data_IF_043729786148
#
_entry.id   IF_043729786148
#
_cell.length_a   1.000
_cell.length_b   1.000
_cell.length_c   1.000
_cell.angle_alpha   90.00
_cell.angle_beta   90.00
_cell.angle_gamma   90.00
#
_symmetry.space_group_name_H-M   'P 1'
#
loop_
_entity.id
_entity.type
_entity.pdbx_description
1 polymer ?
#
# COMPACT_ATOMS: atom_id res chain seq x y z
N UNK A 1 -17.56 -5.91 2.06
CA UNK A 1 -16.13 -5.25 1.43
C UNK A 1 -14.94 -4.89 2.95
N UNK A 2 -14.87 -4.27 3.93
CA UNK A 2 -14.11 -4.63 4.47
C UNK A 2 -13.82 -5.77 5.70
N UNK A 3 -15.05 -6.24 5.99
CA UNK A 3 -15.35 -7.69 6.85
C UNK A 3 -15.29 -8.82 5.93
N UNK A 4 -15.64 -8.67 4.62
CA UNK A 4 -15.29 -10.23 3.74
C UNK A 4 -13.30 -10.14 3.57
N UNK A 5 -12.97 -8.72 3.38
CA UNK A 5 -11.52 -9.06 3.57
C UNK A 5 -11.17 -9.32 4.72
N UNK A 6 -11.06 -9.35 6.21
CA UNK A 6 -11.18 -9.78 7.34
C UNK A 6 -11.50 -11.34 7.06
N UNK A 7 -12.55 -11.70 6.57
CA UNK A 7 -12.92 -12.61 6.85
C UNK A 7 -12.26 -14.13 5.89
N UNK A 8 -11.63 -13.57 4.71
CA UNK A 8 -11.09 -14.30 3.60
C UNK A 8 -9.64 -14.28 4.18
N UNK A 9 -9.24 -13.56 5.38
CA UNK A 9 -7.75 -13.93 5.39
C UNK A 9 -7.34 -13.83 6.65
N UNK A 10 -8.71 -14.60 7.79
CA UNK A 10 -8.66 -14.92 9.16
C UNK A 10 -7.42 -15.85 8.90
N UNK A 11 -7.30 -16.86 8.34
CA UNK A 11 -6.40 -18.53 8.82
C UNK A 11 -4.94 -17.55 8.82
N UNK A 12 -4.68 -16.92 7.92
CA UNK A 12 -3.25 -16.09 8.15
C UNK A 12 -2.81 -15.01 9.01
N UNK A 13 -1.40 -15.83 9.60
CA UNK A 13 -0.93 -15.16 10.66
C UNK A 13 -0.45 -14.01 10.28
N UNK A 14 -0.43 -13.25 9.46
CA UNK A 14 0.22 -12.34 8.54
C UNK A 14 -0.43 -11.87 7.29
N UNK A 15 -0.79 -10.88 6.80
CA UNK A 15 -1.71 -10.27 5.49
C UNK A 15 -1.82 -9.13 5.69
N UNK A 16 -2.04 -8.51 4.75
CA UNK A 16 -2.27 -6.74 4.13
C UNK A 16 -2.72 -6.72 2.39
N UNK A 17 -3.52 -6.04 2.29
CA UNK A 17 -3.63 -4.98 1.30
C UNK A 17 -3.14 -3.65 1.12
N UNK A 18 -3.21 -3.48 -0.59
CA UNK A 18 -2.87 -1.98 -0.78
C UNK A 18 -3.75 -1.87 -1.94
N UNK A 19 -4.22 -0.27 -1.31
CA UNK A 19 -5.41 0.35 -2.36
C UNK A 19 -5.04 2.08 -2.15
N UNK A 20 -4.69 2.63 -3.02
CA UNK A 20 -5.21 3.86 -2.67
C UNK A 20 -5.93 4.82 -2.08
N UNK A 21 -7.35 4.24 -2.44
CA UNK A 21 -8.62 4.57 -2.24
C UNK A 21 -9.19 4.81 -0.54
N UNK A 22 -8.10 3.78 -0.42
CA UNK A 22 -8.11 3.31 1.06
C UNK A 22 -7.90 4.59 2.05
N UNK A 23 -7.11 5.95 1.46
CA UNK A 23 -6.60 6.81 2.16
C UNK A 23 -7.81 7.57 2.73
N UNK A 24 -8.89 7.73 1.94
CA UNK A 24 -10.22 8.36 2.82
C UNK A 24 -10.78 7.68 3.62
N UNK A 25 -10.27 6.33 3.85
CA UNK A 25 -11.25 5.60 4.76
C UNK A 25 -10.18 5.14 6.06
N UNK A 26 -9.28 5.64 6.34
CA UNK A 26 -8.09 5.13 6.78
C UNK A 26 -8.94 5.25 8.58
N UNK A 27 -9.14 6.09 8.85
CA UNK A 27 -9.99 6.46 9.89
C UNK A 27 -11.11 5.07 10.44
N UNK A 28 -11.57 4.98 9.56
CA UNK A 28 -12.58 3.88 9.92
C UNK A 28 -11.46 2.92 9.71
N UNK A 29 -10.47 2.16 9.04
CA UNK A 29 -9.52 1.68 9.30
C UNK A 29 -8.95 0.73 10.62
N UNK A 30 -8.56 2.28 11.13
CA UNK A 30 -7.68 2.74 12.45
C UNK A 30 -8.75 1.91 13.79
N UNK A 31 -9.91 2.31 13.71
CA UNK A 31 -11.11 1.62 14.81
C UNK A 31 -11.10 0.21 14.69
N UNK A 32 -11.20 -0.75 13.54
CA UNK A 32 -11.51 -1.76 13.63
C UNK A 32 -10.80 -2.63 14.01
N UNK A 33 -9.12 -2.63 13.78
CA UNK A 33 -8.58 -3.27 14.90
C UNK A 33 -7.35 -2.18 15.49
N UNK A 34 -7.25 -2.68 16.64
CA UNK A 34 -5.71 -1.70 17.20
C UNK A 34 -4.63 -2.35 16.86
N UNK A 35 -4.64 -3.16 16.46
CA UNK A 35 -3.58 -4.30 15.75
C UNK A 35 -2.94 -3.74 14.17
N UNK A 36 -3.97 -3.21 13.51
CA UNK A 36 -3.59 -2.89 11.96
C UNK A 36 -2.35 -1.99 12.10
N UNK A 37 -1.66 -2.09 11.01
CA UNK A 37 -0.40 -1.09 10.96
C UNK A 37 -0.41 -0.90 9.69
N UNK A 38 -0.50 0.84 9.50
CA UNK A 38 -0.38 1.30 8.09
C UNK A 38 1.03 1.55 7.70
N UNK A 39 1.15 0.94 6.42
CA UNK A 39 2.64 1.44 5.07
C UNK A 39 2.08 2.36 4.49
N UNK A 40 2.54 3.52 4.27
CA UNK A 40 1.78 4.82 4.19
C UNK A 40 3.18 5.38 2.94
N UNK A 41 2.97 5.09 1.46
CA UNK A 41 3.61 5.23 0.72
C UNK A 41 3.31 6.73 -0.06
N UNK A 42 4.53 7.71 -0.40
CA UNK A 42 4.49 8.61 -0.83
C UNK A 42 5.17 8.91 -1.77
N UNK A 43 5.44 9.72 -2.66
CA UNK A 43 6.48 9.86 -4.11
C UNK A 43 6.27 11.21 -4.10
N UNK A 44 7.04 12.00 -4.85
CA UNK A 44 7.57 13.46 -5.32
C UNK A 44 6.33 14.16 -6.34
N UNK A 45 6.20 15.72 -6.32
CA UNK A 45 5.21 15.93 -6.56
C UNK A 45 5.24 15.98 -8.25
N UNK A 46 6.52 15.90 -9.03
CA UNK A 46 7.22 16.27 -10.24
C UNK A 46 6.55 14.40 -10.97
N UNK A 47 6.66 13.68 -10.15
CA UNK A 47 6.48 12.03 -10.45
C UNK A 47 4.80 12.14 -11.28
N UNK A 48 3.86 12.78 -10.47
CA UNK A 48 2.85 12.95 -10.51
C UNK A 48 2.46 13.85 -11.78
N UNK A 49 3.14 14.76 -12.45
CA UNK A 49 3.24 15.60 -13.58
C UNK A 49 3.99 14.65 -15.00
N UNK A 50 4.45 14.04 -14.68
CA UNK A 50 5.29 12.66 -15.18
C UNK A 50 4.75 11.39 -15.64
N UNK A 51 3.70 11.33 -14.45
CA UNK A 51 2.90 10.15 -15.03
C UNK A 51 1.58 11.10 -15.85
N UNK A 52 0.90 11.93 -15.36
CA UNK A 52 0.10 12.78 -16.46
C UNK A 52 0.65 12.70 -17.87
N UNK A 53 1.77 13.39 -18.44
CA UNK A 53 2.60 13.60 -19.15
C UNK A 53 2.85 12.30 -19.69
N UNK A 54 2.72 11.33 -19.28
CA UNK A 54 3.17 9.97 -20.07
C UNK A 54 1.89 9.71 -21.18
N UNK A 55 0.57 10.19 -21.09
CA UNK A 55 -0.03 9.88 -21.33
C UNK A 55 -0.24 10.79 -23.24
N UNK A 56 -0.57 10.58 -23.79
CA UNK A 56 -0.11 11.10 -25.91
C UNK A 56 -0.10 12.59 -25.93
N UNK A 57 -0.33 13.29 -24.91
CA UNK A 57 -0.07 14.94 -24.43
C UNK A 57 0.03 14.97 -23.35
N UNK A 58 1.00 16.64 -23.44
CA UNK A 58 1.75 16.61 -22.16
C UNK A 58 0.57 17.77 -21.67
N UNK A 59 0.43 17.97 -19.92
CA UNK A 59 -0.74 18.60 -19.96
C UNK A 59 -0.61 20.00 -19.99
N UNK A 60 -1.61 20.90 -19.73
CA UNK A 60 -1.63 22.01 -20.08
C UNK A 60 -1.31 22.80 -18.65
N UNK A 61 -1.44 24.01 -18.78
CA UNK A 61 -1.11 24.45 -17.22
C UNK A 61 -2.04 24.61 -16.64
N UNK A 62 -3.41 24.57 -16.54
CA UNK A 62 -4.74 24.47 -15.64
C UNK A 62 -4.74 23.17 -14.99
N UNK A 63 -4.17 21.84 -16.23
CA UNK A 63 -4.26 20.36 -15.68
C UNK A 63 -3.07 20.14 -14.61
N UNK A 64 -2.16 20.63 -15.23
CA UNK A 64 -0.87 20.76 -14.18
C UNK A 64 -1.11 21.16 -12.99
N UNK A 65 -1.88 22.06 -13.08
CA UNK A 65 -2.20 22.95 -11.46
C UNK A 65 -3.10 21.71 -10.49
N UNK A 66 -3.98 21.63 -11.34
CA UNK A 66 -5.05 20.40 -10.69
C UNK A 66 -4.36 19.03 -10.22
N UNK A 67 -3.44 18.84 -11.10
CA UNK A 67 -2.87 17.39 -10.27
C UNK A 67 -1.47 17.57 -9.42
N UNK A 68 -1.28 18.75 -9.53
CA UNK A 68 -0.63 19.18 -8.63
C UNK A 68 -1.30 19.49 -6.86
N UNK A 69 -2.11 20.41 -7.27
CA UNK A 69 -3.25 20.55 -6.00
C UNK A 69 -4.04 19.11 -5.22
N UNK A 70 -4.38 18.20 -6.36
CA UNK A 70 -4.64 16.75 -5.81
C UNK A 70 -3.58 16.29 -5.45
N UNK A 71 -2.79 16.20 -5.69
CA UNK A 71 -1.35 15.89 -4.94
C UNK A 71 -1.05 16.22 -3.70
N UNK A 72 -1.11 17.46 -3.60
CA UNK A 72 -1.20 17.93 -2.17
C UNK A 72 -2.29 17.80 -1.43
N UNK A 73 -3.14 17.62 -1.86
CA UNK A 73 -4.21 17.30 -0.77
C UNK A 73 -4.00 15.82 -0.52
N UNK A 74 -3.66 15.00 -1.59
CA UNK A 74 -3.50 13.48 -1.12
C UNK A 74 -2.51 13.42 0.22
N UNK A 75 -1.25 13.81 0.06
CA UNK A 75 -0.24 13.88 0.29
C UNK A 75 -0.45 14.51 1.57
N UNK A 76 -1.27 15.74 1.75
CA UNK A 76 -1.20 16.06 2.91
C UNK A 76 -2.27 15.68 3.95
N UNK A 77 -3.34 14.91 3.27
CA UNK A 77 -4.28 13.75 4.53
C UNK A 77 -3.51 12.81 5.13
N UNK A 78 -2.36 12.05 3.78
CA UNK A 78 -1.30 10.79 4.22
C UNK A 78 -0.60 11.52 5.49
N UNK A 79 0.39 12.67 5.23
CA UNK A 79 0.73 12.76 6.63
C UNK A 79 0.05 13.53 7.86
N UNK A 80 -1.11 13.91 7.81
CA UNK A 80 -1.86 14.30 8.66
C UNK A 80 -2.10 12.89 9.43
N UNK A 81 -3.09 11.85 8.62
CA UNK A 81 -2.91 10.61 9.59
C UNK A 81 -1.61 9.67 9.79
N UNK A 82 -0.83 10.15 9.47
CA UNK A 82 0.57 9.43 9.90
C UNK A 82 1.27 10.24 10.89
N UNK A 83 0.91 11.46 11.21
CA UNK A 83 1.29 12.44 12.17
C UNK A 83 0.39 12.49 13.48
N UNK A 84 -0.89 11.82 13.29
CA UNK A 84 -1.87 10.91 14.49
C UNK A 84 -1.57 10.02 15.17
N UNK A 85 -1.05 8.82 13.73
CA UNK A 85 -1.15 7.50 14.56
C UNK A 85 0.21 7.03 14.34
N UNK A 86 1.76 7.72 14.54
CA UNK A 86 3.26 7.31 14.39
C UNK A 86 2.95 6.26 15.12
N UNK A 87 3.01 5.85 15.96
CA UNK A 87 2.89 4.42 16.81
C UNK A 87 2.73 3.01 15.62
N UNK A 88 1.41 3.15 14.77
CA UNK A 88 1.28 2.45 13.77
C UNK A 88 1.23 2.52 12.49
N UNK A 89 1.90 3.28 12.42
CA UNK A 89 2.25 3.94 10.79
C UNK A 89 3.79 3.87 10.38
N UNK A 90 4.26 3.22 9.45
CA UNK A 90 5.61 3.26 8.84
C UNK A 90 5.16 4.59 7.41
N UNK A 91 5.70 5.62 6.83
CA UNK A 91 5.87 6.30 6.54
C UNK A 91 7.02 6.25 5.38
N UNK A 92 7.01 5.47 4.14
CA UNK A 92 7.89 5.24 3.12
C UNK A 92 7.88 6.23 1.44
N UNK A 93 9.40 6.41 1.25
CA UNK A 93 9.12 6.76 -0.19
C UNK A 93 9.51 5.91 -1.35
N UNK A 94 8.63 5.80 -2.32
CA UNK A 94 8.18 5.42 -3.19
C UNK A 94 9.69 4.88 -4.16
N UNK A 95 10.84 5.93 -4.20
CA UNK A 95 11.46 5.93 -4.78
C UNK A 95 12.58 5.20 -4.14
N UNK A 96 12.97 5.03 -2.94
CA UNK A 96 13.97 4.68 -1.44
C UNK A 96 13.47 3.32 -1.59
N UNK A 97 12.19 2.85 -1.15
CA UNK A 97 11.80 1.34 -1.07
C UNK A 97 12.13 0.49 -2.30
N UNK A 98 12.51 1.34 -3.20
CA UNK A 98 13.04 0.33 -4.46
C UNK A 98 14.51 0.07 -4.49
N UNK A 99 15.03 0.85 -3.60
CA UNK A 99 16.46 0.90 -3.42
C UNK A 99 16.94 0.29 -2.10
N UNK A 100 15.66 0.26 -0.80
CA UNK A 100 16.26 -0.42 -0.16
C UNK A 100 15.27 -1.07 0.76
N UNK A 101 14.21 -1.93 0.00
CA UNK A 101 13.30 -2.42 0.37
C UNK A 101 13.50 -3.42 1.95
N UNK A 102 14.60 -3.80 2.48
CA UNK A 102 15.29 -4.48 3.33
C UNK A 102 15.11 -3.58 4.83
N UNK A 103 15.73 -2.57 4.42
CA UNK A 103 15.96 -1.43 5.18
C UNK A 103 14.53 -1.16 5.99
N UNK A 104 13.20 -1.13 5.16
CA UNK A 104 11.94 -0.93 5.33
C UNK A 104 11.19 -1.85 6.16
N UNK A 105 11.84 -3.53 5.48
CA UNK A 105 11.54 -4.52 6.02
C UNK A 105 11.47 -4.49 7.94
N UNK A 106 12.80 -3.91 7.70
CA UNK A 106 13.46 -3.76 9.26
C UNK A 106 12.53 -3.04 9.97
N UNK A 107 12.26 -1.52 9.41
CA UNK A 107 11.23 -0.74 10.12
C UNK A 107 10.12 -1.06 10.69
N UNK A 108 9.43 -2.22 9.46
CA UNK A 108 8.29 -2.17 9.72
C UNK A 108 7.89 -3.69 10.99
N UNK A 109 8.92 -4.08 11.20
CA UNK A 109 8.81 -5.45 12.06
C UNK A 109 8.15 -5.00 13.52
N UNK A 110 8.70 -4.31 14.20
CA UNK A 110 8.83 -3.73 15.51
C UNK A 110 7.17 -3.26 15.43
N UNK A 111 6.95 -2.78 14.36
CA UNK A 111 5.15 -2.03 14.44
C UNK A 111 4.20 -3.65 14.56
N UNK A 112 4.64 -4.80 14.15
CA UNK A 112 4.28 -5.79 13.82
C UNK A 112 4.11 -7.18 15.14
N UNK A 113 3.19 -7.78 15.37
CA UNK A 113 3.03 -8.61 16.07
C UNK A 113 3.42 -9.96 15.96
N UNK A 114 3.73 -10.17 14.85
CA UNK A 114 4.33 -11.27 14.21
C UNK A 114 5.33 -11.23 13.07
N UNK A 115 7.21 -11.66 12.93
CA UNK A 115 7.98 -11.79 12.30
C UNK A 115 7.43 -11.57 10.84
N UNK A 116 7.99 -10.93 10.13
CA UNK A 116 8.22 -10.69 8.69
C UNK A 116 9.35 -12.18 8.27
N UNK A 117 8.93 -12.95 7.92
CA UNK A 117 9.44 -14.13 7.33
C UNK A 117 10.06 -13.87 5.90
N UNK A 118 11.15 -14.41 5.65
CA UNK A 118 12.41 -13.98 4.14
C UNK A 118 11.80 -14.22 3.32
N UNK A 119 10.65 -13.51 1.62
CA UNK A 119 10.12 -13.76 0.88
C UNK A 119 11.27 -14.36 -0.21
N UNK A 120 11.34 -15.45 -0.79
CA UNK A 120 12.30 -15.95 -1.48
C UNK A 120 11.44 -15.18 -2.80
N UNK A 121 13.06 -14.59 -3.26
CA UNK A 121 12.72 -13.53 -4.82
C UNK A 121 12.20 -14.26 -5.94
N UNK A 122 11.95 -15.34 -6.22
CA UNK A 122 11.31 -15.84 -7.60
C UNK A 122 9.79 -15.54 -7.96
N UNK A 123 9.02 -14.86 -6.94
CA UNK A 123 7.36 -15.09 -7.30
C UNK A 123 7.11 -13.81 -7.80
N UNK A 124 7.59 -12.78 -8.42
CA UNK A 124 7.63 -11.67 -9.13
C UNK A 124 6.92 -11.35 -10.40
N UNK A 125 5.43 -11.96 -10.14
CA UNK A 125 4.81 -12.09 -11.79
C UNK A 125 3.56 -10.60 -11.65
N UNK A 126 3.16 -10.19 -12.65
CA UNK A 126 2.10 -9.58 -12.45
C UNK A 126 1.20 -10.13 -13.23
N UNK A 127 -0.06 -10.33 -12.03
CA UNK A 127 -1.26 -10.10 -11.81
C UNK A 127 -2.38 -9.69 -12.49
N UNK A 128 -2.61 -8.90 -13.90
CA UNK A 128 -3.57 -8.77 -14.32
C UNK A 128 -5.09 -9.54 -14.63
N UNK A 129 -5.29 -9.57 -13.74
CA UNK A 129 -7.37 -10.57 -13.54
C UNK A 129 -7.66 -10.88 -12.24
N UNK A 130 -8.55 -10.29 -11.81
CA UNK A 130 -9.54 -10.91 -10.79
C UNK A 130 -9.98 -12.71 -11.25
N UNK A 131 -9.57 -13.55 -10.37
CA UNK A 131 -9.45 -14.66 -9.80
C UNK A 131 -11.50 -15.06 -10.40
N UNK A 132 -11.95 -16.29 -11.08
CA UNK A 132 -12.88 -16.68 -11.16
C UNK A 132 -12.80 -17.71 -9.56
N UNK A 133 -13.60 -17.95 -8.72
CA UNK A 133 -14.17 -19.13 -8.03
C UNK A 133 -13.42 -20.45 -8.64
N UNK A 134 -12.59 -21.24 -8.30
CA UNK A 134 -12.55 -22.70 -8.23
C UNK A 134 -12.64 -23.36 -6.62
N UNK A 135 -13.08 -24.51 -6.39
CA UNK A 135 -12.95 -25.04 -5.39
C UNK A 135 -12.11 -26.34 -5.35
N UNK A 136 -11.00 -26.97 -4.77
CA UNK A 136 -10.53 -27.97 -4.33
C UNK A 136 -9.05 -28.67 -4.19
N UNK A 137 -8.77 -28.94 -2.80
CA UNK A 137 -8.10 -29.12 -2.27
C UNK A 137 -6.69 -29.05 -1.62
N UNK A 138 -6.17 -29.24 -0.98
CA UNK A 138 -5.29 -28.68 0.29
C UNK A 138 -3.74 -29.10 -0.26
N UNK A 139 -3.14 -27.97 -0.37
CA UNK A 139 -1.59 -28.09 -0.27
C UNK A 139 -0.90 -26.20 -0.04
N UNK A 140 -0.12 -26.14 0.86
CA UNK A 140 1.01 -25.46 1.20
C UNK A 140 0.50 -23.54 1.14
N UNK A 141 0.02 -23.07 2.26
CA UNK A 141 -0.10 -21.48 2.25
C UNK A 141 2.01 -21.30 2.25
N UNK A 142 1.29 -19.99 1.11
CA UNK A 142 2.41 -19.14 0.65
C UNK A 142 1.44 -18.16 -0.06
N UNK A 143 1.18 -17.15 -0.15
CA UNK A 143 1.04 -16.26 -0.39
C UNK A 143 0.63 -14.72 0.27
N UNK A 144 1.84 -14.20 0.59
CA UNK A 144 1.87 -12.45 0.88
C UNK A 144 1.69 -11.64 -0.36
N UNK A 145 1.48 -10.51 -0.55
CA UNK A 145 1.15 -9.57 -1.63
C UNK A 145 1.66 -8.50 -0.91
N UNK A 146 2.71 -7.90 -1.97
CA UNK A 146 3.20 -6.25 -1.57
C UNK A 146 2.65 -5.65 -3.55
N UNK A 147 1.50 -4.72 -3.46
CA UNK A 147 1.53 -4.32 -4.76
C UNK A 147 2.56 -2.99 -5.51
N UNK A 148 3.15 -3.20 -6.31
CA UNK A 148 3.83 -2.39 -7.30
C UNK A 148 2.95 -0.94 -7.38
N UNK A 149 3.58 0.27 -7.45
CA UNK A 149 3.14 1.16 -7.94
C UNK A 149 4.57 1.11 -8.97
#
# INVERSE_FOLDING_TARGET
>A
MAMDLMLGNLDQELWGWADPQTLYTLDYWQTLDPKLTFVLVYDEPHRALMQAGAELQPPTLPEARRILDNWTAYNGALLHFYLRHRDRCLLVHAQQVRRAADRYVQQLQPLLDTPLQHLPAQDLAPQTAAPPWRPTAPRQSKRCCLLNA
#
